data_IF_008621263946
#
_entry.id   IF_008621263946
#
_cell.length_a   1.000
_cell.length_b   1.000
_cell.length_c   1.000
_cell.angle_alpha   90.00
_cell.angle_beta   90.00
_cell.angle_gamma   90.00
#
_symmetry.space_group_name_H-M   'P 1'
#
loop_
_entity.id
_entity.type
_entity.pdbx_description
1 polymer ?
#
# COMPACT_ATOMS: atom_id res chain seq x y z
N UNK A 1 25.54 15.28 2.87
CA UNK A 1 25.10 14.46 1.95
C UNK A 1 25.99 14.20 0.36
N UNK A 2 26.55 13.27 -0.25
CA UNK A 2 27.43 13.77 -1.35
C UNK A 2 26.14 13.28 -2.09
N UNK A 3 26.18 13.92 -3.42
CA UNK A 3 24.92 13.52 -4.66
C UNK A 3 25.73 12.87 -5.10
N UNK A 4 25.33 11.09 -4.98
CA UNK A 4 25.80 9.83 -5.90
C UNK A 4 24.70 10.21 -7.34
N UNK A 5 25.13 9.23 -8.47
CA UNK A 5 24.64 9.60 -9.50
C UNK A 5 23.10 9.06 -9.64
N UNK A 6 22.99 7.82 -8.74
CA UNK A 6 22.22 7.16 -8.06
C UNK A 6 20.90 8.06 -7.20
N UNK A 7 21.60 8.83 -6.29
CA UNK A 7 20.56 9.92 -6.02
C UNK A 7 19.72 10.90 -6.39
N UNK A 8 21.02 11.36 -7.60
CA UNK A 8 20.58 12.31 -8.86
C UNK A 8 18.82 11.49 -10.03
N UNK A 9 19.69 10.05 -9.62
CA UNK A 9 18.65 9.33 -10.78
C UNK A 9 17.28 8.94 -10.18
N UNK A 10 17.50 8.81 -9.01
CA UNK A 10 16.40 8.39 -8.23
C UNK A 10 15.56 9.54 -7.67
N UNK A 11 15.88 11.01 -7.71
CA UNK A 11 15.12 11.77 -7.47
C UNK A 11 14.51 12.66 -8.82
N UNK A 12 15.17 12.49 -9.70
CA UNK A 12 14.77 12.85 -11.29
C UNK A 12 13.79 11.94 -11.41
N UNK A 13 13.62 10.74 -11.12
CA UNK A 13 12.39 9.18 -11.19
C UNK A 13 11.15 10.00 -10.78
N UNK A 14 11.62 10.36 -9.84
CA UNK A 14 10.12 10.25 -8.02
C UNK A 14 10.15 11.89 -8.27
N UNK A 15 10.43 13.05 -8.70
CA UNK A 15 9.92 13.83 -9.47
C UNK A 15 9.18 14.02 -10.59
N UNK A 16 9.67 12.94 -11.95
CA UNK A 16 9.00 12.91 -13.05
C UNK A 16 7.51 12.03 -13.20
N UNK A 17 7.58 11.05 -12.08
CA UNK A 17 6.30 10.31 -11.75
C UNK A 17 5.16 11.37 -10.97
N UNK A 18 5.93 11.83 -9.76
CA UNK A 18 4.90 13.33 -9.41
C UNK A 18 4.28 13.89 -9.95
N UNK A 19 5.27 14.52 -11.30
CA UNK A 19 4.37 15.75 -12.04
C UNK A 19 3.77 14.99 -13.54
N UNK A 20 3.93 13.60 -13.71
CA UNK A 20 3.01 13.23 -14.83
C UNK A 20 1.81 12.62 -13.63
N UNK A 21 1.87 12.47 -12.44
CA UNK A 21 0.43 12.39 -12.11
C UNK A 21 0.00 13.76 -11.48
N UNK A 22 -0.03 15.13 -11.57
CA UNK A 22 -0.20 16.21 -11.28
C UNK A 22 -1.71 16.54 -11.65
N UNK A 23 -1.91 15.97 -12.91
CA UNK A 23 -3.32 16.09 -13.07
C UNK A 23 -4.25 15.32 -11.90
N UNK A 24 -5.44 15.75 -11.11
CA UNK A 24 -6.29 15.51 -10.63
C UNK A 24 -7.00 14.31 -10.98
N UNK A 25 -7.61 14.03 -11.78
CA UNK A 25 -8.08 12.48 -12.53
C UNK A 25 -6.82 11.74 -12.70
N UNK A 26 -6.27 11.68 -13.04
CA UNK A 26 -4.81 10.90 -13.10
C UNK A 26 -4.48 10.00 -11.60
N UNK A 27 -4.67 10.94 -10.59
CA UNK A 27 -4.20 10.82 -9.03
C UNK A 27 -5.60 10.43 -8.61
N UNK A 28 -6.74 10.78 -8.93
CA UNK A 28 -7.66 9.86 -8.20
C UNK A 28 -8.30 8.78 -9.26
N UNK A 29 -7.41 8.00 -10.29
CA UNK A 29 -7.77 7.44 -10.98
C UNK A 29 -7.03 6.09 -10.58
N UNK A 30 -5.45 6.72 -9.96
CA UNK A 30 -4.40 5.80 -9.67
C UNK A 30 -4.86 5.27 -7.84
N UNK A 31 -5.36 6.31 -6.94
CA UNK A 31 -5.97 6.16 -5.93
C UNK A 31 -7.40 4.94 -5.66
N UNK A 32 -7.78 5.10 -6.50
CA UNK A 32 -9.28 4.09 -6.71
C UNK A 32 -8.46 2.51 -7.21
N UNK A 33 -7.86 2.98 -8.16
CA UNK A 33 -7.00 1.46 -8.74
C UNK A 33 -6.12 0.77 -7.29
N UNK A 34 -5.51 1.39 -6.40
CA UNK A 34 -4.87 1.06 -5.39
C UNK A 34 -5.80 0.65 -4.03
N UNK A 35 -6.64 1.36 -4.04
CA UNK A 35 -7.68 0.85 -3.30
C UNK A 35 -8.68 -0.75 -3.69
N UNK A 36 -9.20 -0.52 -4.95
CA UNK A 36 -10.12 -1.52 -5.93
C UNK A 36 -8.63 -3.02 -5.48
N UNK A 37 -7.11 -2.76 -6.05
CA UNK A 37 -6.32 -3.52 -6.21
C UNK A 37 -5.98 -4.53 -4.56
N UNK A 38 -6.07 -3.27 -3.69
CA UNK A 38 -5.59 -3.97 -1.91
C UNK A 38 -7.45 -4.85 -1.69
N UNK A 39 -8.32 -4.42 -2.16
CA UNK A 39 -9.37 -4.51 -1.82
C UNK A 39 -9.16 -6.84 -2.35
N UNK A 40 -8.98 -7.05 -3.64
CA UNK A 40 -8.57 -7.87 -4.60
C UNK A 40 -7.79 -8.80 -4.04
N UNK A 41 -6.40 -8.55 -3.48
CA UNK A 41 -5.61 -8.88 -2.89
C UNK A 41 -5.45 -9.80 -1.43
N UNK A 42 -6.35 -8.38 -0.76
CA UNK A 42 -7.11 -9.07 0.21
C UNK A 42 -7.81 -10.35 0.51
N UNK A 43 -9.00 -10.62 -0.66
CA UNK A 43 -9.77 -11.61 -1.08
C UNK A 43 -9.11 -13.14 -1.74
N UNK A 44 -8.12 -12.38 -2.33
CA UNK A 44 -6.92 -13.64 -2.76
C UNK A 44 -6.11 -13.93 -1.54
N UNK A 45 -5.90 -13.46 -0.75
CA UNK A 45 -4.96 -14.04 0.44
C UNK A 45 -5.68 -14.70 1.64
N UNK A 46 -7.07 -14.33 1.68
CA UNK A 46 -7.89 -15.26 2.60
C UNK A 46 -8.35 -16.66 1.54
N UNK A 47 -8.83 -16.46 0.25
CA UNK A 47 -9.13 -17.79 -0.18
C UNK A 47 -7.95 -18.70 0.14
N UNK A 48 -6.70 -18.10 -0.31
CA UNK A 48 -5.34 -19.46 -0.75
C UNK A 48 -4.70 -19.67 1.17
N UNK A 49 -5.50 -18.93 1.87
CA UNK A 49 -5.40 -18.92 3.06
C UNK A 49 -5.87 -20.37 3.64
N UNK A 50 -7.31 -20.13 3.12
CA UNK A 50 -8.29 -20.96 3.81
C UNK A 50 -8.38 -22.24 3.59
N UNK A 51 -7.97 -22.31 2.27
CA UNK A 51 -7.92 -23.77 1.56
C UNK A 51 -7.87 -25.09 2.43
N UNK A 52 -6.53 -24.90 3.04
CA UNK A 52 -5.74 -25.93 3.78
C UNK A 52 -5.95 -25.49 5.25
N UNK A 53 -6.23 -24.36 5.87
CA UNK A 53 -6.48 -24.18 7.03
C UNK A 53 -5.00 -24.29 8.14
N UNK A 54 -4.11 -24.29 7.61
CA UNK A 54 -2.38 -24.55 8.24
C UNK A 54 -1.77 -23.27 8.04
N UNK A 55 -2.33 -22.66 7.27
CA UNK A 55 -1.22 -21.51 6.65
C UNK A 55 -1.79 -19.88 7.17
N UNK A 56 -3.12 -20.39 8.17
CA UNK A 56 -3.57 -18.65 8.79
C UNK A 56 -2.65 -17.97 9.87
N UNK A 57 -1.62 -18.76 10.74
CA UNK A 57 -0.29 -18.13 11.75
C UNK A 57 0.68 -17.22 10.43
N UNK A 58 0.72 -17.74 9.56
CA UNK A 58 2.62 -17.50 8.34
C UNK A 58 1.52 -16.46 7.89
N UNK A 59 0.28 -16.41 7.09
CA UNK A 59 -0.09 -15.38 6.43
C UNK A 59 -0.42 -14.33 6.99
N UNK A 60 -1.22 -14.37 8.56
CA UNK A 60 -1.45 -13.39 9.82
C UNK A 60 0.11 -12.65 9.82
N UNK A 61 1.20 -13.41 10.28
CA UNK A 61 2.52 -13.15 10.05
C UNK A 61 3.19 -11.87 8.96
N UNK A 62 2.71 -12.20 7.97
CA UNK A 62 3.36 -11.96 6.79
C UNK A 62 2.49 -10.47 6.52
N UNK A 63 1.04 -10.40 6.75
CA UNK A 63 0.33 -9.31 6.28
C UNK A 63 0.42 -8.34 7.98
N UNK A 64 1.05 -8.27 8.87
CA UNK A 64 1.22 -7.89 9.73
C UNK A 64 2.43 -7.03 9.51
N UNK A 65 4.03 -8.08 9.48
CA UNK A 65 4.92 -7.33 8.31
C UNK A 65 4.70 -6.35 7.29
N UNK A 66 3.52 -6.99 6.54
CA UNK A 66 3.56 -6.00 5.28
C UNK A 66 2.80 -4.50 5.77
N UNK A 67 1.73 -5.24 7.12
CA UNK A 67 1.09 -3.61 7.33
C UNK A 67 2.31 -2.34 8.27
N UNK A 68 2.67 -3.18 8.92
CA UNK A 68 3.97 -2.69 9.65
C UNK A 68 4.69 -1.77 8.76
N UNK A 69 5.52 -2.64 8.16
CA UNK A 69 6.69 -2.14 7.28
C UNK A 69 5.60 -0.69 6.12
N UNK A 70 4.49 -1.04 5.66
CA UNK A 70 3.79 0.21 4.95
C UNK A 70 3.50 1.28 5.92
N UNK A 71 3.72 1.14 7.32
CA UNK A 71 3.37 1.82 8.31
C UNK A 71 4.32 2.67 8.57
N UNK A 72 5.40 2.02 9.01
CA UNK A 72 6.93 2.75 8.53
C UNK A 72 7.26 3.45 7.47
N UNK A 73 7.15 3.02 6.85
CA UNK A 73 7.32 3.85 5.18
C UNK A 73 6.45 5.23 5.11
N UNK A 74 4.78 5.24 5.40
CA UNK A 74 4.28 6.23 5.35
C UNK A 74 4.16 7.65 6.72
N UNK A 75 4.78 6.37 7.32
CA UNK A 75 4.36 7.54 9.34
C UNK A 75 6.28 7.86 9.22
N UNK A 76 7.17 6.92 9.02
CA UNK A 76 8.58 7.55 9.35
C UNK A 76 9.31 9.11 9.06
N UNK A 77 9.09 9.77 10.16
CA UNK A 77 9.28 11.26 9.73
C UNK A 77 9.30 11.69 9.30
N UNK A 78 7.77 11.58 8.89
CA UNK A 78 7.26 13.13 7.91
C UNK A 78 7.26 14.81 8.97
N UNK A 79 7.99 15.00 9.40
CA UNK A 79 8.19 16.32 10.43
C UNK A 79 8.73 17.27 8.62
N UNK A 80 7.89 18.27 8.33
CA UNK A 80 7.82 19.32 7.60
C UNK A 80 7.25 19.23 6.14
N UNK A 81 5.93 19.20 5.93
CA UNK A 81 5.37 20.22 4.98
C UNK A 81 5.35 20.17 3.56
N UNK A 82 5.63 18.81 3.27
CA UNK A 82 6.07 18.55 1.78
C UNK A 82 4.48 17.75 1.58
N UNK A 83 3.66 17.84 0.45
CA UNK A 83 2.62 17.21 0.00
C UNK A 83 3.51 16.02 -0.03
N UNK A 84 3.01 14.63 0.49
CA UNK A 84 3.02 13.13 0.75
C UNK A 84 3.12 13.03 -1.05
N UNK A 85 4.80 12.21 -1.57
CA UNK A 85 4.70 11.96 -2.67
C UNK A 85 3.79 10.93 -3.11
N UNK A 86 2.79 10.66 -4.32
CA UNK A 86 1.85 9.84 -4.48
C UNK A 86 2.08 9.05 -4.30
N UNK A 87 3.52 8.07 -4.45
CA UNK A 87 3.90 6.78 -4.03
C UNK A 87 3.16 6.46 -2.13
N UNK A 88 3.38 7.35 -1.62
CA UNK A 88 3.42 6.74 -0.21
C UNK A 88 1.62 7.22 0.11
N UNK A 89 1.17 7.64 -0.81
CA UNK A 89 -0.68 7.67 -0.32
C UNK A 89 -1.00 6.27 -1.28
N UNK A 90 -0.70 5.96 -2.27
CA UNK A 90 -1.05 5.13 -2.87
C UNK A 90 -1.12 3.57 -2.06
N UNK A 91 0.29 3.59 -1.36
CA UNK A 91 0.52 2.21 -0.63
C UNK A 91 0.00 2.46 0.79
N UNK A 92 -0.65 3.92 0.95
CA UNK A 92 -1.65 3.95 2.51
C UNK A 92 -2.88 3.52 2.17
N UNK A 93 -3.56 3.75 0.90
CA UNK A 93 -4.96 3.63 0.34
C UNK A 93 -4.90 1.60 0.05
N UNK A 94 -3.87 1.16 -0.34
CA UNK A 94 -3.60 -0.05 -1.10
C UNK A 94 -3.54 -1.03 0.70
N UNK A 95 -3.31 -0.39 1.62
CA UNK A 95 -3.12 -0.87 2.96
C UNK A 95 -4.73 -1.00 3.18
N UNK A 96 -5.01 0.37 3.05
CA UNK A 96 -6.25 0.45 3.87
C UNK A 96 -7.46 -0.82 2.89
N UNK A 97 -7.19 -1.28 1.68
CA UNK A 97 -8.13 -1.82 0.82
C UNK A 97 -7.60 -3.28 1.27
N UNK A 98 -6.58 -3.92 1.44
CA UNK A 98 -6.28 -4.77 2.06
C UNK A 98 -7.04 -5.16 3.50
N UNK A 99 -6.73 -4.07 4.40
CA UNK A 99 -7.35 -4.11 5.69
C UNK A 99 -9.32 -4.33 5.83
N UNK A 100 -9.37 -3.35 4.89
CA UNK A 100 -11.09 -3.84 4.90
C UNK A 100 -11.46 -5.00 3.99
N UNK A 101 -11.05 -5.72 2.98
CA UNK A 101 -11.86 -6.80 3.10
C UNK A 101 -11.62 -7.60 3.55
N UNK A 102 -9.86 -7.97 4.69
CA UNK A 102 -9.30 -8.82 5.92
C UNK A 102 -11.02 -8.70 6.54
N UNK A 103 -11.52 -7.48 6.68
CA UNK A 103 -12.85 -7.20 7.66
C UNK A 103 -13.64 -7.94 7.01
N UNK A 104 -13.92 -7.44 6.37
CA UNK A 104 -15.23 -8.14 5.47
C UNK A 104 -15.21 -9.98 5.74
N UNK A 105 -14.49 -10.08 4.98
CA UNK A 105 -13.93 -11.79 5.01
C UNK A 105 -14.22 -12.51 6.63
N UNK A 106 -14.15 -11.82 7.53
CA UNK A 106 -13.98 -12.20 9.09
C UNK A 106 -15.40 -12.49 9.40
N UNK A 107 -16.13 -11.02 9.04
CA UNK A 107 -17.60 -10.91 9.13
C UNK A 107 -18.40 -11.95 8.54
N UNK A 108 -18.42 -11.96 7.12
CA UNK A 108 -18.68 -12.85 6.32
C UNK A 108 -19.10 -14.51 7.25
N UNK A 109 -17.64 -15.27 7.74
CA UNK A 109 -17.50 -16.64 8.63
C UNK A 109 -18.37 -16.25 10.00
N UNK A 110 -18.45 -14.92 10.37
CA UNK A 110 -18.31 -14.61 11.77
C UNK A 110 -20.60 -14.21 11.85
N UNK A 111 -20.78 -14.38 10.85
CA UNK A 111 -22.85 -14.57 10.58
C UNK A 111 -23.16 -15.96 10.30
#
# INVERSE_FOLDING_TARGET
MQRTRLSTLANVTSSRFNSFFGNPWRRISLQLICVLFGVFSGQAIVTTAGQTAQWDVTAAGLLLLFTEATSRIVYRKSSQAKPAPILRESLNLLKIGITYSLFLEAFKIGS
#
